data_IF_918269342371
#
_entry.id   IF_918269342371
#
_cell.length_a   1.000
_cell.length_b   1.000
_cell.length_c   1.000
_cell.angle_alpha   90.00
_cell.angle_beta   90.00
_cell.angle_gamma   90.00
#
_symmetry.space_group_name_H-M   'P 1'
#
loop_
_entity.id
_entity.type
_entity.pdbx_description
1 polymer ?
#
# COMPACT_ATOMS: atom_id res chain seq x y z
N UNK A 1 -57.63 26.80 24.12
CA UNK A 1 -56.80 26.75 24.07
C UNK A 1 -55.59 25.77 23.54
N UNK A 2 -55.61 25.78 23.50
CA UNK A 2 -54.52 25.38 23.29
C UNK A 2 -53.71 24.75 22.73
N UNK A 3 -53.77 25.09 22.34
CA UNK A 3 -52.87 24.74 21.96
C UNK A 3 -51.96 24.33 21.80
N UNK A 4 -51.97 23.97 21.53
CA UNK A 4 -50.73 23.16 21.46
C UNK A 4 -50.14 23.48 20.97
N UNK A 5 -49.66 22.64 20.80
CA UNK A 5 -48.53 22.86 20.56
C UNK A 5 -48.08 22.35 20.39
N UNK A 6 -47.88 22.18 20.15
CA UNK A 6 -47.48 21.28 19.91
C UNK A 6 -46.13 21.09 19.35
N UNK A 7 -46.56 20.75 18.99
CA UNK A 7 -45.29 20.61 18.59
C UNK A 7 -44.36 20.06 18.07
N UNK A 8 -43.86 20.03 18.54
CA UNK A 8 -42.76 19.86 18.20
C UNK A 8 -42.54 19.35 17.86
N UNK A 9 -41.99 18.68 18.13
CA UNK A 9 -40.86 18.11 17.12
C UNK A 9 -40.44 18.18 17.38
N UNK A 10 -40.16 17.96 17.03
CA UNK A 10 -39.40 18.26 16.68
C UNK A 10 -38.51 17.29 16.26
N UNK A 11 -38.22 17.52 16.34
CA UNK A 11 -37.44 16.83 15.68
C UNK A 11 -36.11 16.55 15.37
N UNK A 12 -35.70 16.15 15.24
CA UNK A 12 -35.14 15.71 14.85
C UNK A 12 -33.68 15.01 14.28
N UNK A 13 -33.98 14.84 14.46
CA UNK A 13 -33.23 14.66 14.20
C UNK A 13 -32.39 13.91 13.86
N UNK A 14 -31.76 14.00 13.67
CA UNK A 14 -30.84 13.65 13.25
C UNK A 14 -29.80 13.11 12.70
N UNK A 15 -29.21 12.99 12.96
CA UNK A 15 -28.68 12.51 12.55
C UNK A 15 -27.68 12.09 11.87
N UNK A 16 -26.90 12.76 12.04
CA UNK A 16 -26.20 12.08 12.20
C UNK A 16 -25.54 11.21 10.98
N UNK A 17 -24.84 10.94 10.86
CA UNK A 17 -24.65 10.62 10.39
C UNK A 17 -23.23 10.44 9.65
N UNK A 18 -22.57 10.02 10.03
CA UNK A 18 -21.42 9.67 9.60
C UNK A 18 -20.52 9.09 9.46
N UNK A 19 -20.18 9.37 8.85
CA UNK A 19 -19.09 9.72 8.73
C UNK A 19 -18.64 8.32 8.54
N UNK A 20 -17.86 8.27 8.54
CA UNK A 20 -17.43 7.33 8.98
C UNK A 20 -16.51 6.66 8.02
N UNK A 21 -16.54 6.97 6.61
CA UNK A 21 -15.86 6.79 5.75
C UNK A 21 -14.69 6.85 6.07
N UNK A 22 -14.43 7.97 6.43
CA UNK A 22 -13.05 8.52 6.69
C UNK A 22 -11.98 7.05 7.28
N UNK A 23 -12.82 5.88 7.38
CA UNK A 23 -11.73 4.94 7.70
C UNK A 23 -11.51 4.65 6.74
N UNK A 24 -11.75 4.79 5.73
CA UNK A 24 -11.54 3.92 4.37
C UNK A 24 -10.53 4.34 4.13
N UNK A 25 -9.73 5.71 4.16
CA UNK A 25 -9.12 5.82 2.98
C UNK A 25 -8.17 5.18 2.92
N UNK A 26 -7.36 5.05 2.61
CA UNK A 26 -6.27 4.20 1.93
C UNK A 26 -6.28 3.04 2.16
N UNK A 27 -5.38 2.30 1.79
CA UNK A 27 -5.64 1.19 2.15
C UNK A 27 -5.57 0.68 2.89
N UNK A 28 -5.57 1.56 3.96
CA UNK A 28 -5.40 0.92 5.18
C UNK A 28 -4.30 0.45 5.99
N UNK A 29 -4.60 -0.62 6.92
CA UNK A 29 -3.71 -1.86 7.45
C UNK A 29 -3.97 -3.16 6.76
N UNK A 30 -4.58 -3.62 6.29
CA UNK A 30 -4.82 -4.64 5.76
C UNK A 30 -3.72 -5.55 5.28
N UNK A 31 -2.39 -4.94 4.92
CA UNK A 31 -1.37 -5.56 4.35
C UNK A 31 0.13 -5.02 5.10
N UNK A 32 -0.45 -4.32 6.41
CA UNK A 32 0.75 -3.64 6.84
C UNK A 32 1.73 -4.98 7.89
N UNK A 33 2.92 -4.91 7.72
CA UNK A 33 3.86 -5.70 8.22
C UNK A 33 5.12 -5.73 7.31
N UNK A 34 6.02 -6.61 7.66
CA UNK A 34 7.05 -6.70 7.07
C UNK A 34 7.39 -7.51 5.92
N UNK A 35 7.87 -7.39 4.71
CA UNK A 35 7.29 -8.17 3.80
C UNK A 35 8.88 -8.50 3.30
N UNK A 36 8.85 -10.08 2.67
CA UNK A 36 10.54 -10.39 1.48
C UNK A 36 9.86 -10.13 0.43
N UNK A 37 10.77 -9.07 -0.23
CA UNK A 37 10.66 -9.31 -1.60
C UNK A 37 11.49 -9.77 -2.33
N UNK A 38 11.61 -10.45 -3.79
CA UNK A 38 12.09 -11.00 -4.54
C UNK A 38 12.03 -10.08 -5.90
N UNK A 39 12.95 -9.82 -6.51
CA UNK A 39 13.07 -9.06 -7.75
C UNK A 39 14.01 -9.75 -8.64
N UNK A 40 13.29 -10.13 -9.65
CA UNK A 40 13.70 -10.77 -11.18
C UNK A 40 13.98 -10.05 -11.61
N UNK A 41 15.25 -10.12 -12.96
CA UNK A 41 15.52 -9.39 -13.80
C UNK A 41 15.21 -10.24 -15.14
N UNK A 42 14.04 -9.72 -16.09
CA UNK A 42 14.03 -10.76 -16.98
C UNK A 42 14.73 -9.91 -18.06
N UNK A 43 14.56 -8.76 -18.30
CA UNK A 43 15.84 -8.28 -19.45
C UNK A 43 16.86 -7.28 -18.83
N UNK A 44 18.18 -7.29 -19.90
CA UNK A 44 18.89 -6.77 -18.96
C UNK A 44 19.47 -7.33 -18.09
N UNK A 45 20.69 -6.85 -17.57
CA UNK A 45 21.92 -7.52 -17.08
C UNK A 45 21.58 -7.17 -15.19
N UNK A 46 20.80 -6.58 -14.72
CA UNK A 46 20.66 -5.75 -13.26
C UNK A 46 20.37 -7.44 -11.97
N UNK A 47 20.28 -8.66 -12.62
CA UNK A 47 20.45 -9.61 -11.81
C UNK A 47 19.03 -9.99 -11.07
N UNK A 48 19.27 -10.82 -9.99
CA UNK A 48 18.36 -10.97 -8.81
C UNK A 48 18.55 -10.23 -7.47
N UNK A 49 17.65 -10.14 -7.09
CA UNK A 49 17.83 -9.31 -5.15
C UNK A 49 16.75 -9.63 -4.57
N UNK A 50 16.92 -9.77 -3.36
CA UNK A 50 15.96 -9.98 -2.15
C UNK A 50 16.00 -9.11 -1.19
N UNK A 51 14.82 -8.36 -1.17
CA UNK A 51 15.24 -7.11 -0.36
C UNK A 51 13.70 -7.14 1.03
N UNK A 52 14.07 -6.14 1.71
CA UNK A 52 12.68 -6.34 2.81
C UNK A 52 12.47 -4.62 3.29
N UNK A 53 10.92 -5.04 2.91
CA UNK A 53 10.28 -3.81 3.12
C UNK A 53 9.36 -3.64 3.82
N UNK A 54 8.68 -2.60 4.44
CA UNK A 54 7.89 -2.50 5.70
C UNK A 54 6.42 -1.65 4.88
N UNK A 55 5.42 -2.39 5.17
CA UNK A 55 4.44 -1.42 5.09
C UNK A 55 3.16 -0.81 6.59
N UNK A 56 3.16 0.32 6.38
CA UNK A 56 2.77 0.74 7.38
C UNK A 56 1.56 1.60 7.02
N UNK A 57 0.29 1.85 7.42
CA UNK A 57 -0.68 2.24 6.99
C UNK A 57 -0.94 2.23 5.42
N UNK A 58 -0.57 1.32 5.01
CA UNK A 58 -1.11 1.40 3.73
C UNK A 58 0.42 1.97 2.77
N UNK A 59 1.43 2.50 3.35
CA UNK A 59 2.66 2.96 2.73
C UNK A 59 4.19 2.29 2.66
N UNK A 60 4.57 2.05 2.01
CA UNK A 60 5.74 1.18 1.50
C UNK A 60 6.93 2.25 2.07
N UNK A 61 7.87 1.38 3.04
CA UNK A 61 8.98 2.01 3.29
C UNK A 61 10.31 0.81 3.41
N UNK A 62 11.43 1.43 2.58
CA UNK A 62 12.40 0.68 2.89
C UNK A 62 13.29 0.34 4.38
N UNK A 63 13.58 -0.71 4.55
CA UNK A 63 13.77 -1.43 6.15
C UNK A 63 15.66 -1.57 5.72
N UNK A 64 16.04 -1.01 4.40
CA UNK A 64 17.38 -1.29 4.60
C UNK A 64 17.64 -0.30 3.67
N UNK A 65 18.71 0.42 4.63
CA UNK A 65 19.70 1.49 4.26
C UNK A 65 20.29 2.22 2.82
N UNK A 66 20.26 0.87 2.07
CA UNK A 66 20.97 0.63 0.82
C UNK A 66 20.25 1.09 0.09
N UNK A 67 19.12 1.34 -0.09
CA UNK A 67 17.92 1.45 -0.99
C UNK A 67 16.88 2.64 -0.19
N UNK A 68 15.85 3.21 -0.65
CA UNK A 68 14.99 3.79 -0.26
C UNK A 68 13.54 3.35 -1.24
N UNK A 69 12.59 3.22 -0.53
CA UNK A 69 11.24 3.13 -1.36
C UNK A 69 10.17 3.76 -0.75
N UNK A 70 9.22 4.13 -1.99
CA UNK A 70 8.05 4.61 -1.66
C UNK A 70 7.06 4.12 -2.06
N UNK A 71 6.10 4.15 -1.75
CA UNK A 71 4.89 3.86 -2.08
C UNK A 71 3.52 3.48 -1.15
N UNK A 72 2.51 2.99 -1.74
CA UNK A 72 1.46 2.63 -1.49
C UNK A 72 0.81 1.70 -2.09
N UNK A 73 -0.29 1.57 -1.20
CA UNK A 73 -1.22 0.15 -0.75
C UNK A 73 -2.23 0.57 -1.07
N UNK A 74 -3.28 -0.07 -2.10
CA UNK A 74 -4.81 0.36 -2.00
C UNK A 74 -5.67 -0.31 -1.49
N UNK A 75 -6.95 -0.38 -1.01
CA UNK A 75 -7.45 -1.15 -0.04
C UNK A 75 -7.30 -2.73 -1.07
N UNK A 76 -7.62 -2.50 -2.38
CA UNK A 76 -7.89 -3.81 -2.97
C UNK A 76 -6.40 -4.01 -3.31
N UNK A 77 -5.22 -4.09 -2.50
CA UNK A 77 -3.88 -4.43 -2.54
C UNK A 77 -3.29 -4.02 -4.05
N UNK A 78 -3.42 -3.23 -4.87
CA UNK A 78 -2.90 -2.58 -5.48
C UNK A 78 -2.09 -1.98 -5.48
N UNK A 79 -0.29 -1.75 -5.90
CA UNK A 79 0.66 -1.36 -5.09
C UNK A 79 1.62 -0.81 -6.24
N UNK A 80 2.04 0.42 -5.68
CA UNK A 80 2.70 1.04 -7.09
C UNK A 80 4.09 1.68 -6.19
N UNK A 81 5.36 1.30 -6.60
CA UNK A 81 6.21 1.42 -5.29
C UNK A 81 7.23 2.38 -6.34
N UNK A 82 8.17 3.62 -6.02
CA UNK A 82 9.20 3.65 -6.59
C UNK A 82 10.66 3.13 -5.62
N UNK A 83 11.63 2.94 -6.19
CA UNK A 83 13.06 2.65 -5.39
C UNK A 83 14.38 2.95 -5.78
N UNK A 84 14.77 3.34 -4.89
CA UNK A 84 16.00 4.35 -5.69
C UNK A 84 17.50 3.58 -4.60
N UNK A 85 18.17 3.69 -5.50
CA UNK A 85 19.50 3.21 -4.60
C UNK A 85 20.89 3.75 -5.27
N UNK A 86 21.58 4.79 -5.02
CA UNK A 86 22.47 5.26 -5.69
C UNK A 86 22.03 6.30 -6.78
N UNK A 87 22.56 6.34 -7.85
CA UNK A 87 22.18 6.84 -9.29
C UNK A 87 20.80 5.88 -9.66
N UNK A 88 20.91 5.02 -9.29
CA UNK A 88 20.19 3.81 -10.12
C UNK A 88 18.27 3.99 -9.66
N UNK A 89 17.34 3.98 -10.37
CA UNK A 89 16.10 3.78 -9.45
C UNK A 89 15.27 3.24 -10.32
N UNK A 90 13.96 2.74 -9.90
CA UNK A 90 13.21 1.33 -10.86
C UNK A 90 11.66 1.71 -10.32
N UNK A 91 10.68 1.73 -10.56
CA UNK A 91 9.44 1.74 -10.18
C UNK A 91 8.62 0.09 -10.67
N UNK A 92 7.50 -0.19 -9.31
CA UNK A 92 7.16 -1.56 -9.39
C UNK A 92 5.72 -1.19 -9.23
N UNK A 93 4.87 -2.46 -9.82
CA UNK A 93 3.16 -2.34 -9.77
C UNK A 93 3.25 -3.71 -9.49
N UNK A 94 1.57 -4.25 -8.58
CA UNK A 94 1.38 -5.26 -8.79
C UNK A 94 0.16 -5.22 -8.18
N UNK A 95 -0.14 -6.62 -6.68
CA UNK A 95 -1.34 -6.66 -6.29
C UNK A 95 -0.88 -7.67 -5.17
N UNK A 96 -1.18 -7.27 -3.98
CA UNK A 96 -0.79 -7.63 -3.14
C UNK A 96 -2.46 -8.66 -2.55
N UNK A 97 -2.31 -10.15 -2.42
CA UNK A 97 -3.08 -10.48 -1.75
C UNK A 97 -2.79 -11.42 -0.18
N UNK A 98 -4.18 -11.10 0.76
CA UNK A 98 -3.00 -11.62 2.26
C UNK A 98 -1.91 -11.59 2.52
N UNK A 99 -1.52 -12.95 1.99
CA UNK A 99 0.18 -12.83 2.56
C UNK A 99 1.03 -12.92 1.67
N UNK A 100 0.82 -12.94 0.07
CA UNK A 100 1.37 -12.40 -1.12
C UNK A 100 1.50 -11.54 -1.61
N UNK A 101 2.14 -11.41 -2.61
CA UNK A 101 1.80 -10.45 -3.97
C UNK A 101 3.13 -10.49 -4.80
N UNK A 102 3.17 -10.07 -6.32
CA UNK A 102 3.25 -9.89 -7.74
C UNK A 102 3.22 -9.32 -8.59
N UNK A 103 3.94 -8.53 -9.20
CA UNK A 103 4.15 -7.49 -10.24
C UNK A 103 5.02 -7.71 -10.74
N UNK A 104 5.50 -6.28 -11.62
CA UNK A 104 6.21 -6.02 -12.71
C UNK A 104 6.84 -4.64 -11.85
N UNK A 105 8.46 -4.59 -12.77
CA UNK A 105 9.08 -3.86 -12.35
C UNK A 105 10.03 -2.88 -13.95
N UNK A 106 10.36 -1.70 -13.43
CA UNK A 106 11.37 -1.43 -14.50
C UNK A 106 12.33 -0.78 -14.08
N UNK A 107 13.19 -0.28 -14.90
CA UNK A 107 14.05 0.45 -14.33
C UNK A 107 14.15 1.72 -14.78
N UNK A 108 14.66 3.24 -14.40
CA UNK A 108 14.13 4.13 -14.91
C UNK A 108 14.46 4.42 -16.19
N UNK A 109 16.12 3.79 -16.69
CA UNK A 109 16.11 4.19 -17.91
C UNK A 109 15.56 3.21 -18.97
N UNK A 110 14.94 2.21 -18.58
CA UNK A 110 14.18 1.31 -19.72
C UNK A 110 15.28 0.32 -19.80
N UNK A 111 16.72 -0.29 -19.02
CA UNK A 111 17.81 -0.93 -19.38
C UNK A 111 16.97 -2.52 -19.06
N UNK A 112 16.41 -2.56 -17.65
CA UNK A 112 16.73 -4.08 -17.08
C UNK A 112 14.56 -3.62 -16.42
N UNK A 113 14.17 -4.99 -16.47
CA UNK A 113 12.69 -4.84 -16.08
C UNK A 113 12.68 -6.26 -16.00
N UNK A 114 11.72 -6.70 -15.07
CA UNK A 114 11.09 -7.70 -15.06
C UNK A 114 10.34 -8.75 -14.03
N UNK A 115 10.14 -9.28 -12.61
CA UNK A 115 8.94 -9.61 -12.00
C UNK A 115 9.73 -8.82 -10.39
N UNK A 116 8.73 -8.97 -10.12
CA UNK A 116 8.66 -9.53 -8.42
C UNK A 116 8.04 -10.23 -7.68
N UNK A 117 8.00 -11.01 -6.82
CA UNK A 117 7.50 -11.28 -5.59
C UNK A 117 7.51 -10.97 -4.43
N UNK A 118 6.39 -11.49 -3.55
CA UNK A 118 6.78 -10.91 -2.31
C UNK A 118 5.64 -11.74 -1.61
N UNK A 119 6.48 -12.03 0.08
CA UNK A 119 5.57 -12.46 1.23
C UNK A 119 5.63 -11.91 2.71
N UNK A 120 4.59 -11.83 2.99
CA UNK A 120 4.39 -11.24 4.43
C UNK A 120 5.31 -12.20 5.33
N UNK A 121 6.03 -11.90 6.41
CA UNK A 121 6.66 -12.56 7.22
C UNK A 121 5.23 -12.67 8.19
N UNK A 122 5.74 -13.76 9.06
CA UNK A 122 4.72 -14.30 9.69
C UNK A 122 5.19 -13.48 11.25
N UNK A 123 4.85 -13.39 11.80
CA UNK A 123 4.85 -13.36 12.86
C UNK A 123 5.63 -12.33 13.42
N UNK A 124 6.68 -11.85 14.20
CA UNK A 124 6.83 -10.82 14.68
C UNK A 124 7.09 -9.45 14.07
N UNK A 125 7.26 -8.59 14.44
CA UNK A 125 7.27 -7.27 14.25
C UNK A 125 8.09 -6.29 14.65
#
# INVERSE_FOLDING_TARGET
>A
MKALSRLLLAAVLLLACTPTNAAHRGGGSAYDGTWSVAIYTLRGDCGSVRVAARIAGGRVYSKDESYQANGAVGANGVIRVSVASGRLSASGSGRLSHNSGAGRWSSSTGECSGTWSASRRAGYY
#
